data_IF_468248480603
#
_entry.id   IF_468248480603
#
_cell.length_a   1.000
_cell.length_b   1.000
_cell.length_c   1.000
_cell.angle_alpha   90.00
_cell.angle_beta   90.00
_cell.angle_gamma   90.00
#
_symmetry.space_group_name_H-M   'P 1'
#
loop_
_entity.id
_entity.type
_entity.pdbx_description
1 polymer ?
#
# COMPACT_ATOMS: atom_id res chain seq x y z
N UNK A 1 48.22 26.55 -0.48
CA UNK A 1 46.72 26.90 0.66
C UNK A 1 45.91 26.61 0.09
N UNK A 2 45.44 25.36 0.02
CA UNK A 2 44.06 24.64 -1.21
C UNK A 2 43.18 24.77 0.42
N UNK A 3 41.89 26.15 -0.33
CA UNK A 3 40.73 26.28 0.93
C UNK A 3 39.69 24.84 0.09
N UNK A 4 40.10 23.84 0.85
CA UNK A 4 38.73 22.66 0.80
C UNK A 4 37.03 23.50 0.95
N UNK A 5 36.62 23.66 0.02
CA UNK A 5 35.20 23.93 0.62
C UNK A 5 34.41 22.97 1.04
N UNK A 6 34.14 22.94 2.34
CA UNK A 6 33.07 21.81 2.86
C UNK A 6 32.22 21.85 2.13
N UNK A 7 31.24 21.34 1.33
CA UNK A 7 30.05 20.93 0.87
C UNK A 7 29.22 20.85 1.99
N UNK A 8 28.47 21.51 1.97
CA UNK A 8 27.32 21.57 3.16
C UNK A 8 26.67 20.83 2.76
N UNK A 9 25.85 19.70 3.41
CA UNK A 9 24.90 18.53 2.78
C UNK A 9 23.85 19.33 2.88
N UNK A 10 23.47 18.80 1.71
CA UNK A 10 21.97 19.56 0.92
C UNK A 10 21.03 18.90 1.39
N UNK A 11 20.48 20.12 2.32
CA UNK A 11 19.71 19.71 2.90
C UNK A 11 18.28 19.85 2.72
N UNK A 12 17.96 20.33 1.69
CA UNK A 12 16.96 20.42 0.34
C UNK A 12 16.74 18.56 -0.08
N UNK A 13 17.67 17.76 0.12
CA UNK A 13 17.03 16.41 -0.59
C UNK A 13 16.33 15.70 0.67
N UNK A 14 16.30 16.06 1.98
CA UNK A 14 15.63 15.53 3.20
C UNK A 14 14.31 15.68 2.92
N UNK A 15 13.87 16.87 2.09
CA UNK A 15 12.68 17.02 2.69
C UNK A 15 11.75 16.86 1.43
N UNK A 16 12.46 15.99 0.39
CA UNK A 16 11.45 15.19 -0.88
C UNK A 16 11.00 13.49 -0.63
N UNK A 17 9.31 13.48 -0.04
CA UNK A 17 8.62 12.71 0.11
C UNK A 17 7.97 11.97 -1.46
N UNK A 18 9.38 10.70 -1.71
CA UNK A 18 8.56 10.19 -2.73
C UNK A 18 7.80 8.98 -2.72
N UNK A 19 6.89 8.66 -3.41
CA UNK A 19 5.93 7.52 -3.44
C UNK A 19 6.38 6.59 -4.43
N UNK A 20 6.49 5.27 -4.12
CA UNK A 20 6.96 4.01 -5.00
C UNK A 20 5.84 2.90 -4.28
N UNK A 21 5.17 2.57 -6.16
CA UNK A 21 3.84 1.47 -6.12
C UNK A 21 4.46 0.62 -6.46
N UNK A 22 4.43 -0.46 -6.16
CA UNK A 22 4.30 -2.06 -6.29
C UNK A 22 3.33 -3.09 -6.55
N UNK A 23 2.29 -3.29 -7.35
CA UNK A 23 1.41 -3.86 -7.80
C UNK A 23 1.75 -6.00 -7.78
N UNK A 24 0.84 -6.27 -7.01
CA UNK A 24 0.71 -7.89 -6.74
C UNK A 24 -0.70 -8.31 -7.65
N UNK A 25 -0.60 -9.61 -8.00
CA UNK A 25 -1.38 -10.41 -8.30
C UNK A 25 -2.43 -10.98 -6.90
N UNK A 26 -1.98 -11.50 -6.60
CA UNK A 26 -2.25 -11.85 -5.30
C UNK A 26 -1.81 -11.48 -4.07
N UNK A 27 -2.99 -11.57 -2.74
CA UNK A 27 -2.79 -11.17 -1.20
C UNK A 27 -0.90 -12.08 -0.84
N UNK A 28 -0.85 -13.01 -1.19
CA UNK A 28 0.62 -13.90 -0.74
C UNK A 28 1.67 -13.19 -1.17
N UNK A 29 1.39 -12.96 -2.58
CA UNK A 29 2.74 -11.71 -2.85
C UNK A 29 2.93 -10.63 -2.64
N UNK A 30 2.04 -9.61 -1.96
CA UNK A 30 1.72 -8.83 -1.53
C UNK A 30 2.52 -8.93 0.16
N UNK A 31 1.94 -10.33 0.84
CA UNK A 31 2.63 -10.43 2.32
C UNK A 31 3.85 -10.55 1.94
N UNK A 32 4.47 -11.04 0.92
CA UNK A 32 5.83 -11.71 0.88
C UNK A 32 6.52 -10.36 0.53
N UNK A 33 6.17 -9.49 0.44
CA UNK A 33 6.99 -8.14 -0.17
C UNK A 33 6.90 -7.61 1.17
N UNK A 34 5.74 -7.30 2.08
CA UNK A 34 5.87 -6.74 3.44
C UNK A 34 6.25 -7.00 4.24
N UNK A 35 6.63 -8.21 4.40
CA UNK A 35 7.52 -9.27 5.07
C UNK A 35 9.17 -9.15 4.71
N UNK A 36 9.16 -8.78 3.72
CA UNK A 36 10.88 -8.68 2.86
C UNK A 36 10.92 -7.40 3.82
N UNK A 37 10.18 -5.92 3.21
CA UNK A 37 10.57 -4.87 3.73
C UNK A 37 10.70 -4.92 5.43
N UNK A 38 9.85 -5.63 6.14
CA UNK A 38 9.39 -5.50 7.65
C UNK A 38 11.06 -6.49 8.10
N UNK A 39 11.67 -7.54 7.44
CA UNK A 39 12.69 -7.74 7.82
C UNK A 39 14.53 -7.37 7.42
N UNK A 40 14.04 -6.17 6.46
CA UNK A 40 15.15 -4.96 6.59
C UNK A 40 15.28 -3.66 7.24
N UNK A 41 14.27 -4.05 7.90
CA UNK A 41 13.80 -2.90 9.28
C UNK A 41 13.27 -1.57 9.14
N UNK A 42 12.30 -1.83 7.62
CA UNK A 42 12.10 -0.47 6.96
C UNK A 42 10.54 0.03 8.05
N UNK A 43 10.72 1.46 8.09
CA UNK A 43 9.89 2.26 8.73
C UNK A 43 8.51 1.53 8.24
N UNK A 44 7.80 0.31 9.12
CA UNK A 44 5.94 0.33 8.53
C UNK A 44 5.18 1.15 8.71
N UNK A 45 5.40 2.29 9.23
CA UNK A 45 4.66 3.36 8.82
C UNK A 45 4.45 4.23 8.15
N UNK A 46 5.65 4.13 7.16
CA UNK A 46 5.46 4.74 5.86
C UNK A 46 4.70 3.64 4.77
N UNK A 47 4.06 3.09 4.82
CA UNK A 47 3.98 1.61 3.87
C UNK A 47 2.33 1.87 4.29
N UNK A 48 2.20 1.45 3.25
CA UNK A 48 0.13 1.87 2.96
C UNK A 48 0.00 -0.08 2.13
N UNK A 49 -1.24 -0.58 2.37
CA UNK A 49 -1.49 -1.34 1.64
C UNK A 49 -3.07 -1.32 1.17
N UNK A 50 -3.65 -1.44 -0.17
CA UNK A 50 -4.87 -1.58 -0.71
C UNK A 50 -5.05 -3.00 -1.57
N UNK A 51 -6.27 -3.64 -1.29
CA UNK A 51 -6.52 -4.52 -1.79
C UNK A 51 -7.86 -5.04 -2.00
N UNK A 52 -8.57 -5.75 -3.06
CA UNK A 52 -10.01 -5.67 -3.04
C UNK A 52 -10.01 -6.90 -1.46
N UNK A 53 -10.93 -6.91 -1.20
CA UNK A 53 -11.83 -8.18 0.03
C UNK A 53 -11.85 -9.30 -0.69
N UNK A 54 -11.54 -10.23 -1.09
CA UNK A 54 -12.32 -11.33 -1.71
C UNK A 54 -13.06 -12.56 -0.45
N UNK A 55 -13.11 -12.03 0.56
CA UNK A 55 -13.91 -12.79 1.81
C UNK A 55 -15.52 -12.57 1.55
N UNK A 56 -15.78 -11.66 0.81
CA UNK A 56 -17.54 -11.62 0.39
C UNK A 56 -17.93 -12.66 -0.96
N UNK A 57 -17.25 -12.99 -1.69
CA UNK A 57 -17.24 -13.87 -2.63
C UNK A 57 -17.16 -15.43 -2.69
N UNK A 58 -16.34 -16.17 -1.87
CA UNK A 58 -16.62 -17.21 -1.73
C UNK A 58 -17.71 -17.91 -1.05
N UNK A 59 -18.55 -18.17 -1.90
CA UNK A 59 -19.31 -19.35 -1.61
C UNK A 59 -18.71 -20.60 -1.90
N UNK A 60 -17.79 -21.11 -0.66
CA UNK A 60 -17.62 -22.22 -1.05
C UNK A 60 -18.62 -23.54 -0.43
N UNK A 61 -19.19 -24.03 -1.87
CA UNK A 61 -19.89 -24.97 -1.47
C UNK A 61 -19.22 -25.83 -1.56
N UNK A 62 -18.77 -26.60 -0.33
CA UNK A 62 -17.70 -27.69 0.17
C UNK A 62 -17.57 -27.49 1.37
N UNK A 63 -17.79 -29.41 1.89
CA UNK A 63 -18.19 -29.46 3.15
C UNK A 63 -16.33 -29.39 3.70
N UNK A 64 -16.43 -28.22 5.07
CA UNK A 64 -14.90 -28.32 5.66
C UNK A 64 -15.31 -28.13 6.86
N UNK A 65 -14.26 -29.28 7.55
CA UNK A 65 -15.03 -29.50 9.17
C UNK A 65 -14.73 -27.87 10.00
N UNK A 66 -15.09 -27.40 11.03
CA UNK A 66 -15.18 -26.24 11.46
C UNK A 66 -14.10 -26.36 11.85
N UNK A 67 -13.25 -27.41 13.10
CA UNK A 67 -11.59 -27.42 13.52
C UNK A 67 -10.69 -26.73 12.41
N UNK A 68 -10.75 -27.13 11.12
CA UNK A 68 -9.41 -27.25 9.71
C UNK A 68 -9.59 -25.83 9.94
N UNK A 69 -11.23 -24.75 9.73
CA UNK A 69 -11.32 -23.47 9.11
C UNK A 69 -10.32 -22.51 10.14
N UNK A 70 -10.58 -23.02 12.05
CA UNK A 70 -10.16 -22.05 12.68
C UNK A 70 -8.88 -21.99 12.80
N UNK A 71 -7.56 -23.06 12.47
CA UNK A 71 -6.35 -23.65 12.32
C UNK A 71 -5.81 -22.95 11.21
N UNK A 72 -6.48 -22.69 9.63
CA UNK A 72 -6.06 -22.08 9.08
C UNK A 72 -6.36 -20.77 8.99
N UNK A 73 -7.50 -20.02 9.53
CA UNK A 73 -7.41 -18.56 9.47
C UNK A 73 -6.74 -18.20 10.82
N UNK A 74 -6.42 -18.78 12.16
CA UNK A 74 -5.69 -18.64 13.34
C UNK A 74 -4.37 -18.14 12.81
N UNK A 75 -3.31 -18.45 11.41
CA UNK A 75 -2.42 -18.58 11.19
C UNK A 75 -2.58 -17.32 10.64
N UNK A 76 -3.34 -17.38 9.31
CA UNK A 76 -3.41 -16.10 8.63
C UNK A 76 -3.97 -14.85 9.13
N UNK A 77 -4.78 -14.67 9.38
CA UNK A 77 -5.61 -14.03 10.98
C UNK A 77 -4.69 -13.33 11.78
N UNK A 78 -3.82 -14.36 12.25
CA UNK A 78 -2.75 -13.74 13.00
C UNK A 78 -1.61 -13.39 12.90
N UNK A 79 -1.22 -13.09 11.12
CA UNK A 79 -0.06 -12.77 10.80
C UNK A 79 -1.25 -11.40 10.05
N UNK A 80 -1.81 -11.53 9.43
CA UNK A 80 -2.89 -10.24 9.06
C UNK A 80 -3.25 -9.80 9.87
N UNK A 81 -3.85 -9.74 11.35
CA UNK A 81 -3.94 -9.28 12.39
C UNK A 81 -2.83 -8.72 13.30
N UNK A 82 -1.73 -9.14 12.80
CA UNK A 82 -0.70 -8.80 13.51
C UNK A 82 -0.35 -7.48 12.63
N UNK A 83 0.00 -7.88 11.53
CA UNK A 83 0.47 -6.95 10.46
C UNK A 83 -0.75 -5.61 10.41
N UNK A 84 -1.53 -5.27 10.40
CA UNK A 84 -2.81 -4.83 10.48
C UNK A 84 -3.39 -4.30 11.75
N UNK A 85 -2.84 -4.89 12.89
CA UNK A 85 -2.82 -3.90 14.29
C UNK A 85 -1.42 -3.65 14.83
N UNK A 86 -0.30 -3.54 13.58
CA UNK A 86 0.88 -2.82 14.06
C UNK A 86 0.82 -1.88 12.94
N UNK A 87 -0.30 -1.98 11.48
CA UNK A 87 0.31 -0.92 10.45
C UNK A 87 -0.96 0.13 11.09
N UNK A 88 -1.96 0.25 12.20
CA UNK A 88 -3.11 0.90 12.57
C UNK A 88 -4.13 0.42 12.81
N UNK A 89 -4.27 -0.87 12.63
CA UNK A 89 -5.82 -1.54 12.90
C UNK A 89 -6.68 -1.33 11.09
N UNK A 90 -6.14 -2.36 10.69
CA UNK A 90 -7.14 -2.19 8.77
C UNK A 90 -8.69 -1.68 9.12
N UNK A 91 -8.59 -0.82 8.11
CA UNK A 91 -9.81 0.20 7.98
C UNK A 91 -10.26 -0.61 6.84
N UNK A 92 -12.00 -1.29 6.84
CA UNK A 92 -12.72 -1.64 5.94
C UNK A 92 -13.76 -0.82 5.39
N UNK A 93 -13.21 -0.38 3.88
CA UNK A 93 -14.14 0.78 3.16
C UNK A 93 -14.99 0.05 1.86
N UNK A 94 -16.02 0.29 2.03
CA UNK A 94 -16.98 0.07 0.53
C UNK A 94 -16.81 1.41 0.15
N UNK A 95 -16.00 1.43 -1.14
CA UNK A 95 -15.82 2.12 -2.27
C UNK A 95 -16.67 2.09 -2.83
N UNK A 96 -17.75 2.95 -3.70
CA UNK A 96 -18.31 3.47 -5.01
C UNK A 96 -17.80 3.30 -6.02
N UNK A 97 -17.90 2.24 -7.04
CA UNK A 97 -17.60 1.84 -7.80
C UNK A 97 -15.76 0.72 -8.27
N UNK A 98 -15.46 0.42 -7.13
CA UNK A 98 -14.64 -0.24 -6.21
C UNK A 98 -14.70 -1.36 -5.86
N UNK A 99 -16.09 -1.11 -4.85
CA UNK A 99 -16.71 -2.51 -4.18
C UNK A 99 -15.96 -2.08 -2.40
N UNK A 100 -15.54 -3.21 -2.21
CA UNK A 100 -14.94 -3.79 -0.79
C UNK A 100 -14.01 -3.47 -0.87
N UNK A 101 -13.02 -2.86 0.15
CA UNK A 101 -11.46 -2.99 -0.07
C UNK A 101 -11.13 -3.12 1.95
N UNK A 102 -10.05 -3.49 2.12
CA UNK A 102 -9.29 -3.37 2.78
C UNK A 102 -7.84 -2.59 2.84
N UNK A 103 -7.60 -1.68 3.68
CA UNK A 103 -6.79 -0.70 3.81
C UNK A 103 -6.13 -0.97 5.21
N UNK A 104 -4.35 -0.60 5.11
CA UNK A 104 -3.40 -0.25 6.11
C UNK A 104 -3.11 1.02 5.68
N UNK A 105 -2.37 1.63 6.78
CA UNK A 105 -1.12 2.69 6.85
C UNK A 105 -1.77 3.89 6.45
N UNK A 106 -0.70 4.95 6.46
CA UNK A 106 -0.95 6.71 5.76
C UNK A 106 -2.38 6.30 5.00
N UNK A 107 -2.67 5.88 3.87
CA UNK A 107 -3.42 6.07 2.56
C UNK A 107 -4.85 6.09 3.62
N UNK A 108 -5.34 5.68 4.96
CA UNK A 108 -6.66 5.31 5.37
C UNK A 108 -7.07 6.84 5.90
N UNK A 109 -5.60 7.94 6.23
CA UNK A 109 -6.04 8.91 6.39
C UNK A 109 -6.58 9.68 4.98
N UNK A 110 -5.88 9.69 3.76
CA UNK A 110 -6.52 10.08 2.41
C UNK A 110 -7.38 9.60 2.37
N UNK A 111 -8.24 7.98 2.72
CA UNK A 111 -9.72 8.40 2.66
C UNK A 111 -10.31 8.94 3.13
N UNK A 112 -10.23 8.57 4.21
CA UNK A 112 -11.14 9.45 5.56
C UNK A 112 -11.33 11.32 4.64
N UNK A 113 -9.78 11.74 4.88
CA UNK A 113 -9.99 13.03 4.18
C UNK A 113 -11.01 13.55 2.61
N UNK A 114 -10.82 12.73 2.14
CA UNK A 114 -11.33 12.73 1.02
C UNK A 114 -13.05 12.14 1.10
N UNK A 115 -13.72 11.77 1.84
CA UNK A 115 -14.51 11.39 2.41
C UNK A 115 -15.50 12.82 2.83
N UNK A 116 -14.96 13.11 4.20
CA UNK A 116 -15.20 14.37 4.55
C UNK A 116 -14.80 15.95 3.38
N UNK A 117 -13.91 15.70 2.61
CA UNK A 117 -13.82 17.00 1.87
C UNK A 117 -14.77 17.09 0.81
N UNK A 118 -15.64 16.04 0.47
CA UNK A 118 -16.62 16.04 -0.44
C UNK A 118 -16.34 16.87 -1.80
N UNK A 119 -14.98 16.54 -1.87
CA UNK A 119 -14.02 17.17 -3.14
C UNK A 119 -14.34 16.03 -4.42
N UNK A 120 -14.95 16.03 -4.94
CA UNK A 120 -14.82 14.95 -5.86
C UNK A 120 -14.01 15.57 -6.79
N UNK A 121 -12.74 15.47 -6.75
CA UNK A 121 -11.69 16.11 -8.05
C UNK A 121 -11.96 15.64 -9.46
N UNK A 122 -12.67 16.24 -10.13
CA UNK A 122 -12.58 15.95 -11.09
C UNK A 122 -12.95 14.52 -11.73
N UNK A 123 -13.89 13.62 -11.29
CA UNK A 123 -14.46 12.05 -11.87
C UNK A 123 -13.20 11.26 -10.86
N UNK A 124 -12.45 11.68 -9.91
CA UNK A 124 -11.56 10.55 -9.02
C UNK A 124 -12.50 9.83 -8.20
N UNK A 125 -12.59 8.22 -8.05
CA UNK A 125 -12.83 8.01 -6.63
C UNK A 125 -12.47 8.18 -5.64
N UNK A 126 -12.74 7.77 -4.04
CA UNK A 126 -12.63 8.43 -3.07
C UNK A 126 -11.04 7.70 -3.08
N UNK A 127 -11.11 6.35 -3.58
CA UNK A 127 -9.52 5.90 -3.76
C UNK A 127 -8.38 6.68 -4.49
N UNK A 128 -9.30 6.88 -5.55
CA UNK A 128 -8.19 7.23 -6.48
C UNK A 128 -7.58 8.65 -5.57
N UNK A 129 -8.66 9.85 -5.06
CA UNK A 129 -8.29 11.22 -4.42
C UNK A 129 -7.31 10.62 -3.04
N UNK A 130 -7.49 9.67 -2.84
CA UNK A 130 -6.63 9.31 -1.36
C UNK A 130 -5.15 9.53 -1.89
N UNK A 131 -4.71 8.07 -3.12
CA UNK A 131 -3.54 8.28 -3.57
C UNK A 131 -3.18 9.49 -4.44
N UNK A 132 -3.91 10.26 -5.13
CA UNK A 132 -3.42 11.83 -5.20
C UNK A 132 -2.79 12.25 -4.34
N UNK A 133 -3.87 12.46 -3.20
CA UNK A 133 -3.16 12.99 -1.93
C UNK A 133 -1.55 12.32 -1.31
N UNK A 134 -1.20 11.13 -1.91
CA UNK A 134 -0.23 10.76 -1.18
C UNK A 134 1.21 11.22 -2.46
N UNK A 135 1.02 12.00 -3.38
CA UNK A 135 1.71 12.39 -4.48
C UNK A 135 1.49 11.74 -5.43
N UNK A 136 0.47 10.73 -5.96
CA UNK A 136 0.01 10.12 -7.24
C UNK A 136 -0.23 10.93 -7.90
N UNK A 137 0.37 10.96 -9.28
CA UNK A 137 -0.30 11.51 -10.31
C UNK A 137 -1.67 11.15 -10.95
N UNK A 138 -2.57 11.91 -11.18
CA UNK A 138 -3.97 11.62 -11.42
C UNK A 138 -4.17 10.16 -12.33
N UNK A 139 -3.38 10.49 -13.47
CA UNK A 139 -3.42 9.17 -14.51
C UNK A 139 -2.94 7.55 -13.58
N UNK A 140 -2.40 7.87 -12.78
CA UNK A 140 -1.78 6.39 -12.38
C UNK A 140 -2.78 6.36 -11.23
N UNK A 141 -3.34 7.08 -10.26
CA UNK A 141 -4.02 6.90 -9.84
C UNK A 141 -5.26 6.51 -10.24
N UNK A 142 -5.80 6.80 -11.51
CA UNK A 142 -7.10 6.20 -12.23
C UNK A 142 -6.94 4.80 -12.38
N UNK A 143 -5.10 4.41 -13.14
CA UNK A 143 -4.70 3.09 -13.84
C UNK A 143 -4.82 2.23 -11.92
N UNK A 144 -4.22 2.48 -10.94
CA UNK A 144 -4.77 1.81 -9.92
C UNK A 144 -6.19 1.30 -9.03
N UNK A 145 -6.30 2.25 -9.11
CA UNK A 145 -8.15 2.48 -9.02
C UNK A 145 -8.70 0.88 -9.79
N UNK A 146 -8.07 1.04 -11.25
CA UNK A 146 -8.73 -0.11 -11.73
C UNK A 146 -8.31 -1.13 -11.66
N UNK A 147 -6.94 -1.58 -11.59
CA UNK A 147 -6.33 -2.18 -10.87
C UNK A 147 -6.51 -3.11 -9.62
N UNK A 148 -7.09 -2.36 -8.49
CA UNK A 148 -7.17 -2.86 -7.26
C UNK A 148 -9.02 -3.10 -7.58
N UNK A 149 -9.55 -2.69 -8.61
CA UNK A 149 -11.22 -3.14 -8.64
C UNK A 149 -11.03 -4.53 -9.63
N UNK A 150 -9.91 -4.82 -10.28
CA UNK A 150 -9.67 -6.02 -10.63
C UNK A 150 -9.32 -7.28 -9.42
N UNK A 151 -9.29 -6.98 -8.45
CA UNK A 151 -8.85 -7.51 -7.56
C UNK A 151 -7.41 -7.73 -7.38
N UNK A 152 -6.37 -6.86 -7.71
CA UNK A 152 -4.87 -6.49 -7.88
C UNK A 152 -4.61 -5.84 -6.41
N UNK A 153 -3.21 -5.82 -5.62
CA UNK A 153 -3.30 -5.54 -4.39
C UNK A 153 -1.75 -4.44 -4.75
N UNK A 154 -2.26 -2.92 -3.85
CA UNK A 154 -1.04 -2.21 -3.95
C UNK A 154 -0.37 -2.38 -2.79
N UNK A 155 1.13 -1.67 -3.07
CA UNK A 155 1.85 -2.00 -1.78
C UNK A 155 2.29 -0.58 -2.31
N UNK A 156 1.80 0.89 -1.42
CA UNK A 156 2.29 2.10 -1.53
C UNK A 156 3.07 2.46 -0.50
N UNK A 157 4.56 2.62 -0.79
CA UNK A 157 5.99 2.88 0.02
C UNK A 157 6.13 4.50 -0.14
N UNK A 158 6.35 4.73 1.06
CA UNK A 158 6.87 6.76 1.10
C UNK A 158 7.85 6.61 2.10
N UNK A 159 8.97 7.25 1.29
CA UNK A 159 9.90 7.47 1.81
C UNK A 159 10.42 8.94 1.18
N UNK A 160 11.90 9.33 1.91
CA UNK A 160 12.94 9.87 1.29
C UNK A 160 13.42 8.94 0.08
N UNK A 161 14.36 9.51 -0.83
CA UNK A 161 15.29 9.11 -1.85
C UNK A 161 15.84 7.66 -1.44
N UNK A 162 16.73 7.94 -0.92
CA UNK A 162 17.59 6.82 -0.25
C UNK A 162 16.98 5.68 0.45
N UNK A 163 15.83 5.64 1.22
CA UNK A 163 15.11 5.17 2.08
C UNK A 163 14.30 3.92 0.88
N UNK A 164 13.95 4.88 -0.17
CA UNK A 164 13.08 3.83 -1.42
C UNK A 164 14.13 3.61 -2.45
N UNK A 165 15.40 3.84 -2.57
CA UNK A 165 15.55 2.99 -3.40
C UNK A 165 16.50 1.35 -2.68
N UNK A 166 16.57 1.40 -1.29
CA UNK A 166 16.40 0.37 -0.63
C UNK A 166 15.40 -0.73 -0.60
N UNK A 167 13.81 0.24 -0.60
CA UNK A 167 12.90 -0.38 -0.49
C UNK A 167 12.02 -0.99 -1.67
N UNK A 168 12.84 -0.26 -2.88
CA UNK A 168 12.65 -1.12 -4.63
C UNK A 168 13.66 -2.31 -4.78
N UNK A 169 14.58 -1.97 -4.02
CA UNK A 169 15.73 -3.05 -4.21
C UNK A 169 15.04 -4.25 -3.79
N UNK A 170 14.65 -4.28 -2.71
CA UNK A 170 13.80 -5.75 -1.91
C UNK A 170 12.19 -5.87 -2.63
N UNK A 171 11.69 -5.19 -3.17
CA UNK A 171 10.70 -5.29 -3.57
C UNK A 171 10.92 -5.85 -5.60
N UNK A 172 11.60 -5.48 -5.88
CA UNK A 172 12.01 -5.90 -7.53
C UNK A 172 12.42 -7.43 -7.35
N UNK A 173 12.77 -8.16 -6.22
CA UNK A 173 13.40 -9.20 -5.99
C UNK A 173 11.73 -10.50 -5.55
N UNK A 174 10.80 -9.65 -5.31
CA UNK A 174 9.18 -10.20 -5.43
C UNK A 174 8.85 -10.25 -6.53
N UNK A 175 7.82 -11.45 -6.31
CA UNK A 175 6.49 -11.42 -7.57
C UNK A 175 5.96 -10.47 -7.72
N UNK A 176 6.38 -9.48 -8.44
CA UNK A 176 5.47 -8.12 -8.53
C UNK A 176 4.98 -8.28 -10.18
N UNK A 177 3.84 -7.69 -10.08
CA UNK A 177 3.36 -7.13 -11.46
C UNK A 177 3.69 -6.14 -12.16
N UNK A 178 4.60 -5.25 -11.57
CA UNK A 178 5.00 -3.83 -11.62
C UNK A 178 4.82 -2.80 -10.41
N UNK A 179 6.59 -2.25 -10.70
CA UNK A 179 6.85 -0.94 -9.98
C UNK A 179 7.00 0.14 -10.47
N UNK A 180 6.03 0.92 -10.12
CA UNK A 180 6.44 2.57 -10.29
C UNK A 180 6.87 3.39 -9.25
N UNK A 181 7.38 4.47 -9.41
CA UNK A 181 8.34 5.80 -8.60
C UNK A 181 7.26 7.06 -9.07
N UNK A 182 7.12 7.71 -7.81
CA UNK A 182 6.16 9.32 -7.98
C UNK A 182 6.95 9.69 -7.54
N UNK A 183 7.42 10.74 -8.11
CA UNK A 183 8.19 12.25 -7.22
C UNK A 183 6.90 13.40 -6.94
N UNK A 184 6.76 13.67 -6.15
CA UNK A 184 6.39 15.14 -5.82
C UNK A 184 6.70 16.24 -5.95
#
# INVERSE_FOLDING_TARGET
MSTATLEKPDHDQQLLINTTVAMYATHAEAEAAVKSLQKSGFDMKKLSIVGKDYHTEEHVVGYYNTGDRMLAWGKQGAFWGGIWGLLFGGAFFLIPGVGPVLMAGPLISGIVGALEGAVILGGLSVLGAALVSQGIPKDSAIEYETEVSGGKFLLVVRGTPNELIGAKTLLELTDHLGIQEHSS
#
